data_IF_748091274765
#
_entry.id   IF_748091274765
#
_cell.length_a   1.000
_cell.length_b   1.000
_cell.length_c   1.000
_cell.angle_alpha   90.00
_cell.angle_beta   90.00
_cell.angle_gamma   90.00
#
_symmetry.space_group_name_H-M   'P 1'
#
loop_
_entity.id
_entity.type
_entity.pdbx_description
1 polymer ?
#
# COMPACT_ATOMS: atom_id res chain seq x y z
N UNK A 1 -11.63 28.03 13.18
CA UNK A 1 -12.06 27.45 14.15
C UNK A 1 -12.06 25.93 13.85
N UNK A 2 -13.36 25.56 13.16
CA UNK A 2 -13.50 24.51 13.23
C UNK A 2 -12.54 23.85 11.35
N UNK A 3 -11.75 24.78 10.95
CA UNK A 3 -10.71 23.93 9.66
C UNK A 3 -9.63 23.45 10.65
N UNK A 4 -9.34 23.88 11.82
CA UNK A 4 -7.97 23.42 12.11
C UNK A 4 -8.28 22.08 13.05
N UNK A 5 -9.03 21.65 13.48
CA UNK A 5 -9.22 20.50 13.80
C UNK A 5 -8.70 19.31 13.18
N UNK A 6 -7.70 18.69 13.29
CA UNK A 6 -6.94 17.75 13.11
C UNK A 6 -8.34 16.29 13.10
N UNK A 7 -8.17 15.66 11.61
CA UNK A 7 -9.22 14.83 11.39
C UNK A 7 -8.68 13.23 10.85
N UNK A 8 -9.40 12.39 11.71
CA UNK A 8 -8.27 11.31 11.00
C UNK A 8 -8.98 9.93 11.06
N UNK A 9 -8.83 9.14 10.03
CA UNK A 9 -10.00 7.72 10.29
C UNK A 9 -8.53 6.62 10.48
N UNK A 10 -9.67 5.59 10.56
CA UNK A 10 -8.47 3.95 11.31
C UNK A 10 -9.46 2.99 10.63
N UNK A 11 -9.19 1.69 10.63
CA UNK A 11 -10.06 0.58 9.78
C UNK A 11 -8.84 -0.34 10.37
N UNK A 12 -9.42 -1.15 10.78
CA UNK A 12 -8.25 -2.77 11.51
C UNK A 12 -9.28 -4.32 10.60
N UNK A 13 -8.72 -4.78 10.11
CA UNK A 13 -9.52 -6.07 9.35
C UNK A 13 -8.70 -7.35 9.85
N UNK A 14 -9.00 -8.28 9.71
CA UNK A 14 -8.71 -9.85 10.12
C UNK A 14 -8.69 -10.21 8.83
N UNK A 15 -6.94 -10.17 7.98
CA UNK A 15 -6.63 -10.72 6.73
C UNK A 15 -7.24 -11.61 5.94
N UNK A 16 -7.30 -13.01 7.27
CA UNK A 16 -7.73 -14.02 6.60
C UNK A 16 -9.02 -13.96 5.96
N UNK A 17 -10.32 -13.25 6.64
CA UNK A 17 -11.37 -12.92 6.67
C UNK A 17 -12.15 -12.31 5.70
N UNK A 18 -11.59 -10.99 5.93
CA UNK A 18 -12.04 -9.93 5.70
C UNK A 18 -12.52 -9.20 6.75
N UNK A 19 -12.98 -10.14 7.37
CA UNK A 19 -14.04 -9.07 8.59
C UNK A 19 -13.29 -7.36 9.42
N UNK A 20 -14.29 -6.52 9.21
CA UNK A 20 -14.00 -5.18 9.97
C UNK A 20 -13.52 -5.80 11.37
N UNK A 21 -12.61 -5.19 11.95
CA UNK A 21 -12.50 -5.14 13.34
C UNK A 21 -12.65 -4.19 14.28
N UNK A 22 -12.26 -2.90 13.78
CA UNK A 22 -12.16 -1.73 14.34
C UNK A 22 -12.53 -0.97 12.75
N UNK A 23 -13.82 0.37 13.21
CA UNK A 23 -13.63 1.37 12.34
C UNK A 23 -13.97 3.22 13.18
N UNK A 24 -13.17 3.83 12.64
CA UNK A 24 -13.23 4.87 13.34
C UNK A 24 -13.11 5.83 12.11
N UNK A 25 -14.21 6.13 11.64
CA UNK A 25 -14.63 7.36 10.68
C UNK A 25 -14.22 8.87 10.56
N UNK A 26 -14.57 9.36 12.23
CA UNK A 26 -13.69 10.65 12.38
C UNK A 26 -14.03 11.01 13.51
N UNK A 27 -13.43 11.97 14.04
CA UNK A 27 -13.47 12.24 15.74
C UNK A 27 -14.53 12.28 16.28
N UNK A 28 -15.71 12.56 16.01
CA UNK A 28 -17.04 12.92 16.42
C UNK A 28 -18.29 12.70 15.25
N UNK A 29 -19.50 11.96 14.95
CA UNK A 29 -20.59 11.81 14.15
C UNK A 29 -21.68 13.10 14.64
N UNK A 30 -21.45 13.70 15.51
CA UNK A 30 -22.66 14.06 16.22
C UNK A 30 -22.23 15.39 15.11
N UNK A 31 -21.04 15.96 14.99
CA UNK A 31 -20.65 17.28 14.28
C UNK A 31 -19.82 17.13 13.07
N UNK A 32 -19.47 15.87 13.09
CA UNK A 32 -18.37 15.46 11.34
C UNK A 32 -18.88 14.62 10.66
N UNK A 33 -19.78 14.41 10.55
CA UNK A 33 -19.99 13.14 9.53
C UNK A 33 -19.48 12.74 8.18
N UNK A 34 -18.43 13.33 8.17
CA UNK A 34 -17.56 12.81 6.40
C UNK A 34 -16.57 11.31 7.09
N UNK A 35 -16.88 10.11 6.77
CA UNK A 35 -15.90 9.11 6.94
C UNK A 35 -14.71 9.23 6.08
N UNK A 36 -13.56 9.27 7.02
CA UNK A 36 -12.34 9.90 6.71
C UNK A 36 -11.83 8.18 6.32
N UNK A 37 -12.54 6.63 6.55
CA UNK A 37 -11.88 5.62 5.90
C UNK A 37 -12.39 5.08 4.73
N UNK A 38 -14.09 5.23 4.12
CA UNK A 38 -14.44 5.32 3.13
C UNK A 38 -14.58 6.18 2.26
N UNK A 39 -15.19 7.72 2.21
CA UNK A 39 -15.43 8.36 1.48
C UNK A 39 -13.80 9.51 1.60
N UNK A 40 -13.17 9.37 2.53
CA UNK A 40 -11.53 10.35 2.66
C UNK A 40 -10.73 9.67 1.90
N UNK A 41 -10.83 10.21 0.09
CA UNK A 41 -9.41 9.98 -0.66
C UNK A 41 -8.21 10.87 -0.29
N UNK A 42 -7.14 10.37 -0.22
CA UNK A 42 -6.37 11.33 0.28
C UNK A 42 -4.60 10.41 -0.78
N UNK A 43 -3.90 12.08 -1.39
CA UNK A 43 -2.60 11.23 -1.90
C UNK A 43 -1.99 10.58 -0.80
N UNK A 44 -1.68 9.19 -0.97
CA UNK A 44 -1.17 8.46 -0.53
C UNK A 44 0.16 7.84 0.24
N UNK A 45 1.17 9.03 -1.23
CA UNK A 45 2.44 8.93 -0.86
C UNK A 45 3.45 7.55 -1.10
N UNK A 46 4.48 7.58 -0.50
CA UNK A 46 5.00 6.42 -0.18
C UNK A 46 4.42 5.06 0.44
N UNK A 47 2.94 5.36 0.59
CA UNK A 47 2.79 3.44 0.93
C UNK A 47 2.09 2.99 0.08
N UNK A 48 2.12 3.57 -1.55
CA UNK A 48 1.99 2.87 -2.55
C UNK A 48 3.31 2.23 -3.35
N UNK A 49 4.70 2.54 -2.46
CA UNK A 49 5.97 1.80 -2.75
C UNK A 49 5.59 0.07 -2.90
N UNK A 50 5.10 -0.38 -1.77
CA UNK A 50 5.06 -1.77 -1.83
C UNK A 50 4.57 -2.69 -2.50
N UNK A 51 3.25 -2.11 -3.51
CA UNK A 51 3.11 -2.70 -4.62
C UNK A 51 4.52 -2.26 -5.87
N UNK A 52 4.88 -1.47 -5.91
CA UNK A 52 5.69 -1.87 -7.26
C UNK A 52 6.58 -2.40 -6.40
N UNK A 53 7.33 -2.89 -5.42
CA UNK A 53 8.32 -3.63 -4.96
C UNK A 53 8.08 -5.16 -4.70
N UNK A 54 6.60 -5.28 -4.77
CA UNK A 54 5.85 -6.66 -5.37
C UNK A 54 5.84 -7.14 -6.34
N UNK A 55 5.57 -6.04 -7.66
CA UNK A 55 5.59 -6.02 -9.02
C UNK A 55 6.83 -6.01 -9.44
N UNK A 56 7.59 -5.81 -8.68
CA UNK A 56 9.53 -5.97 -9.27
C UNK A 56 9.85 -7.49 -8.40
N UNK A 57 9.35 -8.17 -7.54
CA UNK A 57 9.64 -9.41 -6.81
C UNK A 57 9.44 -10.26 -7.70
N UNK A 58 7.86 -10.14 -8.22
CA UNK A 58 6.97 -11.17 -8.43
C UNK A 58 7.66 -11.21 -10.32
N UNK A 59 7.68 -10.42 -10.93
CA UNK A 59 8.01 -10.56 -12.27
C UNK A 59 9.56 -10.45 -12.60
N UNK A 60 10.33 -9.83 -11.93
CA UNK A 60 11.80 -9.81 -12.20
C UNK A 60 12.68 -10.81 -11.36
N UNK A 61 12.40 -11.54 -10.28
CA UNK A 61 12.70 -12.65 -9.12
C UNK A 61 13.39 -12.25 -8.83
N UNK A 62 13.29 -10.67 -7.79
CA UNK A 62 14.39 -10.07 -7.48
C UNK A 62 14.46 -10.58 -6.00
N UNK A 63 15.20 -10.23 -5.01
CA UNK A 63 15.70 -10.68 -3.83
C UNK A 63 15.89 -9.52 -2.53
N UNK A 64 15.28 -9.10 -1.43
CA UNK A 64 15.64 -8.40 -0.53
C UNK A 64 16.91 -8.15 -0.72
N UNK A 65 18.17 -8.90 -1.33
CA UNK A 65 19.13 -8.22 -0.71
C UNK A 65 20.18 -7.92 -2.14
N UNK A 66 19.21 -7.94 -3.46
CA UNK A 66 19.57 -7.43 -4.44
C UNK A 66 19.64 -5.52 -4.37
N UNK A 67 20.54 -5.66 -4.75
CA UNK A 67 21.12 -3.88 -4.63
C UNK A 67 21.17 -2.87 -5.65
N UNK A 68 20.72 -1.57 -6.01
CA UNK A 68 21.02 -0.93 -6.72
C UNK A 68 21.47 0.50 -6.18
N UNK A 69 22.07 1.43 -7.27
CA UNK A 69 22.30 2.50 -6.89
C UNK A 69 21.65 3.62 -6.22
N UNK A 70 21.98 4.15 -5.22
CA UNK A 70 21.59 5.37 -4.75
C UNK A 70 21.76 6.29 -5.41
N UNK A 71 21.49 6.74 -6.23
CA UNK A 71 22.08 8.18 -7.53
C UNK A 71 20.54 8.57 -8.14
N UNK A 72 20.21 9.61 -8.49
CA UNK A 72 19.14 10.00 -9.65
C UNK A 72 19.51 9.40 -10.55
N UNK A 73 17.98 8.93 -10.50
CA UNK A 73 17.42 8.02 -12.19
C UNK A 73 16.61 8.91 -12.58
N UNK A 74 16.66 8.85 -14.16
CA UNK A 74 15.46 9.65 -14.90
C UNK A 74 15.23 8.16 -15.80
N UNK A 75 13.61 7.97 -15.71
CA UNK A 75 12.83 7.54 -16.79
C UNK A 75 12.84 8.41 -18.26
N UNK A 76 13.26 8.30 -19.25
CA UNK A 76 13.33 9.08 -20.33
C UNK A 76 12.03 9.59 -20.94
N UNK A 77 11.64 10.38 -21.48
CA UNK A 77 10.21 11.20 -21.85
C UNK A 77 9.64 10.51 -22.98
N UNK A 78 8.47 9.97 -22.91
CA UNK A 78 7.60 9.05 -23.72
C UNK A 78 7.99 7.56 -23.76
N UNK A 79 8.84 7.29 -22.26
CA UNK A 79 8.97 6.05 -22.41
C UNK A 79 7.59 5.31 -22.00
N UNK A 80 6.96 5.83 -21.01
CA UNK A 80 5.40 5.37 -20.09
C UNK A 80 4.46 6.83 -20.36
N UNK A 81 4.59 7.29 -21.69
CA UNK A 81 3.65 8.53 -21.40
C UNK A 81 3.74 9.63 -20.29
N UNK A 82 5.15 9.86 -20.10
CA UNK A 82 5.49 10.93 -19.58
C UNK A 82 6.09 11.86 -20.76
N UNK A 83 5.73 13.30 -20.78
CA UNK A 83 6.25 14.07 -22.20
C UNK A 83 7.96 14.43 -21.49
N UNK A 84 8.12 14.58 -20.07
CA UNK A 84 8.94 15.24 -20.03
C UNK A 84 10.09 14.16 -18.76
N UNK A 85 11.55 14.30 -18.87
CA UNK A 85 11.93 12.95 -17.85
C UNK A 85 11.85 13.03 -16.15
N UNK A 86 11.30 11.74 -16.42
CA UNK A 86 11.14 11.77 -14.75
C UNK A 86 12.08 11.48 -13.71
N UNK A 87 12.51 12.67 -12.96
CA UNK A 87 13.85 12.19 -12.25
C UNK A 87 13.53 13.10 -10.32
N UNK A 88 12.95 11.56 -9.87
CA UNK A 88 12.96 11.54 -8.51
C UNK A 88 13.86 11.72 -7.56
N UNK A 89 13.87 13.00 -6.76
CA UNK A 89 15.01 12.99 -5.80
C UNK A 89 14.13 12.23 -4.39
N UNK A 90 16.12 12.05 -3.93
CA UNK A 90 15.30 11.43 -2.12
C UNK A 90 14.88 12.58 -1.05
N UNK A 91 14.35 12.68 -0.21
CA UNK A 91 13.36 13.42 0.81
C UNK A 91 14.91 14.28 1.40
N UNK A 92 15.20 13.32 2.00
CA UNK A 92 16.94 13.48 2.57
C UNK A 92 17.91 14.37 1.80
N UNK A 93 17.34 14.58 0.42
CA UNK A 93 18.72 14.77 -0.28
C UNK A 93 20.27 14.12 -0.47
N UNK A 94 19.95 12.81 0.04
CA UNK A 94 21.48 12.56 0.54
C UNK A 94 21.26 11.13 -0.56
N UNK A 95 22.79 10.72 -1.15
CA UNK A 95 22.73 10.06 -2.38
C UNK A 95 24.14 9.13 -1.94
N UNK A 96 24.25 7.84 -2.37
CA UNK A 96 25.49 7.22 -2.79
C UNK A 96 25.73 5.82 -2.27
N UNK A 97 26.14 5.07 -2.62
CA UNK A 97 26.92 3.75 -2.66
C UNK A 97 25.37 2.88 -2.81
N UNK A 98 25.51 1.54 -2.74
CA UNK A 98 24.71 0.62 -3.24
C UNK A 98 23.46 0.74 -1.85
N UNK A 99 22.09 0.03 -2.46
CA UNK A 99 21.06 -0.33 -1.40
C UNK A 99 20.37 -1.46 -1.72
N UNK A 100 20.56 -2.10 -0.73
CA UNK A 100 19.43 -3.28 -0.74
C UNK A 100 17.95 -3.15 -1.00
N UNK A 101 17.55 -3.92 -1.75
CA UNK A 101 16.04 -3.14 -2.04
C UNK A 101 15.11 -3.35 -0.52
N UNK A 102 15.69 -4.28 0.19
CA UNK A 102 15.52 -4.10 1.83
C UNK A 102 15.31 -2.98 2.48
N UNK A 103 16.85 -2.55 2.74
CA UNK A 103 17.17 -1.00 2.80
C UNK A 103 16.62 0.18 2.18
N UNK A 104 16.34 0.03 0.81
CA UNK A 104 15.72 1.01 0.05
C UNK A 104 13.71 1.21 0.33
N UNK A 105 13.26 0.44 0.42
CA UNK A 105 11.72 0.30 1.33
C UNK A 105 11.99 0.84 2.42
N UNK A 106 12.56 0.14 3.45
CA UNK A 106 12.69 0.95 4.66
C UNK A 106 12.98 2.39 5.16
N UNK A 107 14.07 2.92 4.16
CA UNK A 107 14.38 4.14 4.30
C UNK A 107 13.81 4.98 2.92
N UNK A 108 12.17 4.51 2.24
CA UNK A 108 11.55 5.15 1.66
C UNK A 108 12.41 5.93 0.31
N UNK A 109 13.26 5.25 -0.38
CA UNK A 109 14.35 5.23 -1.05
C UNK A 109 13.83 5.72 -2.44
N UNK A 110 13.38 7.13 -3.32
CA UNK A 110 12.62 7.34 -4.36
C UNK A 110 13.53 7.05 -5.19
N UNK A 111 14.92 7.58 -5.61
CA UNK A 111 15.96 7.15 -6.70
C UNK A 111 16.06 5.52 -7.01
N UNK A 112 15.81 4.77 -6.03
CA UNK A 112 15.60 3.72 -6.25
C UNK A 112 13.89 3.12 -6.88
N UNK A 113 13.18 3.45 -6.17
CA UNK A 113 11.95 3.23 -6.88
C UNK A 113 11.53 3.82 -8.10
N UNK A 114 12.29 5.07 -8.78
CA UNK A 114 12.38 4.93 -10.32
C UNK A 114 12.94 4.05 -11.02
N UNK A 115 13.91 3.38 -10.48
CA UNK A 115 15.09 1.85 -11.36
C UNK A 115 14.16 1.55 -10.94
N UNK A 116 13.19 1.03 -10.19
CA UNK A 116 11.89 -0.11 -10.09
C UNK A 116 11.21 -0.19 -11.32
N UNK A 117 10.52 1.24 -11.14
CA UNK A 117 9.30 1.66 -12.00
C UNK A 117 9.74 1.26 -13.57
N UNK A 118 11.12 2.14 -13.79
CA UNK A 118 11.81 1.41 -15.41
C UNK A 118 11.74 0.63 -15.70
N UNK A 119 12.08 -0.82 -14.83
CA UNK A 119 12.29 -1.61 -15.41
C UNK A 119 10.88 -2.81 -15.75
N UNK A 120 10.10 -2.28 -14.58
CA UNK A 120 8.40 -2.84 -14.86
C UNK A 120 7.70 -2.14 -15.47
N UNK A 121 7.20 -0.79 -15.72
CA UNK A 121 6.81 -0.53 -15.95
C UNK A 121 5.59 -0.07 -15.06
N UNK A 122 5.24 1.47 -15.44
CA UNK A 122 3.76 1.84 -14.43
C UNK A 122 2.30 0.78 -14.81
N UNK A 123 2.06 0.21 -15.94
CA UNK A 123 0.72 -0.40 -16.23
C UNK A 123 0.87 -1.82 -15.39
N UNK A 124 2.09 -2.84 -15.13
CA UNK A 124 1.52 -3.74 -14.09
C UNK A 124 1.52 -3.70 -12.64
N UNK A 125 2.12 -2.45 -12.24
CA UNK A 125 1.43 -2.03 -10.61
C UNK A 125 0.61 -1.45 -10.55
N UNK A 126 0.14 -1.00 -11.30
CA UNK A 126 -1.25 -0.40 -11.21
C UNK A 126 -2.11 -1.30 -11.36
N UNK A 127 -2.25 -2.43 -12.15
CA UNK A 127 -2.58 -3.95 -12.60
C UNK A 127 -2.53 -4.96 -11.47
N UNK A 128 -1.67 -4.43 -10.55
CA UNK A 128 -1.47 -5.52 -9.42
C UNK A 128 -2.29 -4.72 -8.21
N UNK A 129 -2.47 -3.38 -8.04
CA UNK A 129 -3.10 -2.57 -7.14
C UNK A 129 -4.42 -2.91 -7.44
N UNK A 130 -4.73 -2.46 -8.64
CA UNK A 130 -6.45 -3.09 -8.88
C UNK A 130 -6.77 -4.44 -8.47
N UNK A 131 -6.15 -5.23 -9.11
CA UNK A 131 -6.16 -6.84 -8.22
C UNK A 131 -5.86 -6.89 -6.98
N UNK A 132 -5.42 -5.99 -6.20
CA UNK A 132 -5.44 -6.33 -4.64
C UNK A 132 -6.57 -5.14 -4.06
N UNK A 133 -7.85 -5.04 -5.02
CA UNK A 133 -8.99 -4.34 -4.61
C UNK A 133 -9.11 -3.31 -4.23
N UNK A 134 -7.85 -2.31 -5.20
CA UNK A 134 -8.02 -0.80 -5.24
C UNK A 134 -9.31 -0.42 -6.66
N UNK A 135 -10.59 -0.04 -5.96
CA UNK A 135 -11.63 0.89 -6.82
C UNK A 135 -11.21 1.91 -7.92
N UNK A 136 -10.39 3.00 -7.14
CA UNK A 136 -10.25 4.24 -7.75
C UNK A 136 -9.24 4.21 -8.52
N UNK A 137 -9.13 5.60 -8.95
CA UNK A 137 -8.19 5.36 -10.41
C UNK A 137 -6.63 5.53 -10.22
N UNK A 138 -6.00 4.69 -10.81
CA UNK A 138 -4.57 4.97 -11.02
C UNK A 138 -4.37 4.85 -12.07
N UNK A 139 -3.41 6.35 -12.84
CA UNK A 139 -3.22 6.47 -13.58
C UNK A 139 -1.86 5.54 -14.24
N UNK A 140 -1.86 5.20 -15.43
CA UNK A 140 -0.48 4.22 -15.79
C UNK A 140 0.51 4.79 -15.77
N UNK A 141 1.64 6.20 -15.12
CA UNK A 141 2.62 6.86 -15.51
C UNK A 141 3.53 6.48 -14.33
N UNK A 142 4.54 6.76 -14.49
CA UNK A 142 5.75 6.64 -13.14
C UNK A 142 5.60 7.14 -12.00
N UNK A 143 4.83 8.29 -11.57
CA UNK A 143 4.58 9.12 -10.96
C UNK A 143 3.94 8.09 -9.68
N UNK A 144 3.52 7.11 -9.82
CA UNK A 144 2.55 6.29 -9.17
C UNK A 144 3.35 5.67 -8.30
N UNK A 145 4.94 5.50 -8.93
CA UNK A 145 6.10 4.99 -7.45
C UNK A 145 6.31 5.61 -6.26
N UNK A 146 5.97 6.87 -6.34
CA UNK A 146 6.18 7.48 -5.40
C UNK A 146 4.68 7.96 -4.48
N UNK A 147 3.44 7.40 -4.82
CA UNK A 147 2.19 7.37 -4.34
C UNK A 147 1.02 8.60 -4.58
N UNK A 148 1.71 8.81 -6.07
CA UNK A 148 0.37 9.93 -6.71
C UNK A 148 -1.24 9.56 -6.41
N UNK A 149 -1.66 8.83 -6.37
CA UNK A 149 -3.01 8.22 -6.75
C UNK A 149 -3.82 8.76 -5.50
N UNK A 150 -5.13 9.52 -5.24
CA UNK A 150 -5.91 9.22 -4.02
C UNK A 150 -6.89 8.59 -4.17
N UNK A 151 -6.24 7.52 -2.54
CA UNK A 151 -6.81 6.34 -2.20
C UNK A 151 -7.51 6.93 -0.61
N UNK A 152 -8.63 5.19 -0.49
CA UNK A 152 -9.17 5.56 0.56
C UNK A 152 -8.14 4.35 1.46
N UNK A 153 -8.12 4.62 3.17
CA UNK A 153 -7.87 3.82 3.91
C UNK A 153 -8.26 2.71 4.10
N UNK A 154 -9.81 2.00 3.95
CA UNK A 154 -10.25 1.65 3.25
C UNK A 154 -9.74 0.75 2.23
N UNK A 155 -9.52 0.94 1.20
CA UNK A 155 -8.84 0.82 0.21
C UNK A 155 -7.27 -0.33 0.02
N UNK A 156 -6.59 0.98 0.97
CA UNK A 156 -5.25 0.25 1.10
C UNK A 156 -5.01 -0.64 2.17
N UNK A 157 -5.89 -1.02 3.21
CA UNK A 157 -6.14 -1.85 4.70
C UNK A 157 -6.24 -3.03 3.32
N UNK A 158 -7.60 -3.04 3.08
CA UNK A 158 -7.87 -4.32 2.27
C UNK A 158 -6.84 -4.77 1.79
N UNK A 159 -5.90 -3.76 0.76
CA UNK A 159 -4.97 -4.51 -0.45
C UNK A 159 -3.62 -5.01 0.38
N UNK A 160 -3.44 -4.04 1.72
CA UNK A 160 -2.71 -4.81 2.56
C UNK A 160 -2.57 -6.04 3.44
N UNK A 161 -4.07 -6.26 3.02
CA UNK A 161 -4.34 -7.77 4.12
C UNK A 161 -3.60 -8.61 3.20
N UNK A 162 -3.85 -8.52 1.56
CA UNK A 162 -3.31 -9.62 0.54
C UNK A 162 -1.71 -9.81 1.17
N UNK A 163 -1.00 -8.55 1.21
CA UNK A 163 0.42 -9.35 1.83
C UNK A 163 0.66 -10.24 3.21
N UNK A 164 -0.06 -9.87 4.34
CA UNK A 164 -0.11 -10.80 5.62
C UNK A 164 -0.86 -11.98 5.30
N UNK A 165 -1.68 -12.32 3.86
CA UNK A 165 -2.71 -13.34 4.01
C UNK A 165 -1.93 -14.21 2.87
N UNK A 166 -0.52 -14.43 2.97
CA UNK A 166 0.16 -15.10 1.24
C UNK A 166 -0.31 -14.73 0.17
N UNK A 167 -0.93 -13.65 -0.17
CA UNK A 167 -0.98 -13.42 -1.50
C UNK A 167 -2.42 -13.10 -2.02
N UNK A 168 -3.29 -13.85 -1.14
CA UNK A 168 -5.03 -13.64 -1.28
C UNK A 168 -5.65 -12.64 -1.10
N UNK A 169 -6.07 -11.70 -1.69
CA UNK A 169 -6.71 -10.81 -1.41
C UNK A 169 -8.24 -10.94 -0.94
N UNK A 170 -8.85 -10.45 0.18
CA UNK A 170 -10.18 -10.93 0.97
C UNK A 170 -10.48 -9.70 1.05
N UNK A 171 -12.09 -9.44 0.05
CA UNK A 171 -12.66 -8.17 0.24
C UNK A 171 -13.09 -7.60 1.95
N UNK A 172 -13.11 -6.60 2.42
CA UNK A 172 -13.80 -6.45 3.51
C UNK A 172 -14.90 -6.54 3.53
N UNK A 173 -15.43 -7.10 4.96
CA UNK A 173 -16.86 -7.11 5.32
C UNK A 173 -17.01 -6.58 7.06
N UNK A 174 -18.07 -5.98 6.89
CA UNK A 174 -18.53 -5.91 8.39
C UNK A 174 -19.30 -6.62 8.84
N UNK A 175 -20.28 -6.75 7.86
CA UNK A 175 -21.55 -7.79 8.50
C UNK A 175 -21.23 -9.64 8.04
N UNK A 176 -21.15 -10.16 9.27
CA UNK A 176 -20.95 -11.54 8.69
C UNK A 176 -22.42 -12.70 9.09
N UNK A 177 -23.02 -11.68 9.24
CA UNK A 177 -24.34 -12.53 9.46
C UNK A 177 -25.65 -11.67 9.87
N UNK A 178 -27.03 -11.58 9.43
CA UNK A 178 -27.98 -11.66 9.59
C UNK A 178 -28.99 -12.20 10.16
N UNK A 179 -29.89 -12.43 11.10
CA UNK A 179 -31.02 -13.56 11.30
C UNK A 179 -32.65 -12.28 12.03
N UNK A 180 -32.98 -12.73 11.65
CA UNK A 180 -34.38 -12.61 12.03
C UNK A 180 -34.66 -12.51 13.79
N UNK A 181 -36.19 -12.05 14.12
CA UNK A 181 -36.40 -11.84 15.64
C UNK A 181 -36.35 -13.02 15.96
N UNK A 182 -36.39 -14.58 14.96
CA UNK A 182 -36.53 -15.86 16.18
C UNK A 182 -35.27 -16.81 15.27
N UNK A 183 -34.07 -16.04 15.17
CA UNK A 183 -32.96 -16.68 14.79
C UNK A 183 -33.03 -17.64 13.37
N UNK A 184 -33.97 -17.54 12.74
CA UNK A 184 -33.62 -17.68 11.16
C UNK A 184 -32.81 -17.01 10.28
N UNK A 185 -31.87 -17.74 10.18
CA UNK A 185 -30.46 -17.12 8.88
C UNK A 185 -31.18 -16.65 7.82
N UNK A 186 -31.21 -14.95 7.58
CA UNK A 186 -31.33 -14.51 6.16
C UNK A 186 -30.40 -14.06 5.39
N UNK A 187 -28.91 -13.94 6.06
CA UNK A 187 -27.74 -13.60 5.33
C UNK A 187 -26.56 -14.31 6.11
N UNK A 188 -25.84 -14.74 5.10
CA UNK A 188 -24.29 -15.05 5.56
C UNK A 188 -23.44 -14.40 4.63
N UNK A 189 -22.27 -13.92 5.15
CA UNK A 189 -20.87 -13.22 3.99
C UNK A 189 -20.02 -14.88 4.10
N UNK A 190 -20.10 -14.65 3.20
CA UNK A 190 -18.86 -16.08 2.43
C UNK A 190 -17.63 -15.01 2.06
N UNK A 191 -16.54 -15.49 2.22
CA UNK A 191 -15.46 -14.48 2.09
C UNK A 191 -15.25 -14.24 0.53
N UNK A 192 -15.30 -12.96 -0.17
CA UNK A 192 -14.49 -13.17 -1.31
C UNK A 192 -13.27 -12.56 -1.79
N UNK A 193 -12.55 -13.96 -2.15
CA UNK A 193 -11.30 -14.29 -2.09
C UNK A 193 -10.65 -14.35 -3.57
N UNK A 194 -9.63 -13.70 -3.77
CA UNK A 194 -8.70 -13.53 -4.73
C UNK A 194 -7.29 -14.06 -4.71
N UNK A 195 -6.97 -14.95 -5.36
CA UNK A 195 -5.24 -14.95 -5.78
C UNK A 195 -4.64 -14.12 -6.57
N UNK A 196 -3.98 -13.53 -6.35
CA UNK A 196 -3.25 -12.20 -6.97
C UNK A 196 -1.31 -11.95 -7.18
N UNK A 197 -1.10 -12.72 -6.18
CA UNK A 197 0.46 -12.91 -6.00
C UNK A 197 0.91 -14.59 -5.65
N UNK A 198 2.06 -14.42 -5.67
CA UNK A 198 1.89 -15.58 -5.10
C UNK A 198 2.84 -15.68 -4.01
N UNK A 199 2.49 -16.78 -2.74
CA UNK A 199 3.00 -16.74 -1.90
C UNK A 199 4.35 -16.29 -1.15
N UNK A 200 5.08 -16.97 -2.16
CA UNK A 200 6.77 -16.32 -2.23
C UNK A 200 6.64 -15.04 -2.09
N UNK A 201 6.41 -14.09 -3.49
CA UNK A 201 6.08 -12.76 -3.62
C UNK A 201 5.64 -12.17 -2.41
N UNK A 202 4.48 -12.49 -2.05
CA UNK A 202 3.74 -12.28 -0.53
C UNK A 202 4.84 -12.12 0.66
N UNK A 203 5.40 -12.98 0.68
CA UNK A 203 6.21 -13.26 1.75
C UNK A 203 7.81 -12.07 1.44
N UNK A 204 8.31 -12.04 1.03
CA UNK A 204 8.64 -11.82 0.25
C UNK A 204 8.75 -10.13 0.84
N UNK A 205 7.84 -9.52 0.03
CA UNK A 205 7.09 -8.21 0.09
C UNK A 205 6.98 -7.56 1.53
N UNK A 206 6.59 -8.68 2.76
CA UNK A 206 6.41 -8.22 4.27
C UNK A 206 8.07 -8.21 4.78
N UNK A 207 8.80 -9.22 4.25
CA UNK A 207 10.17 -9.43 4.62
C UNK A 207 10.88 -7.90 4.58
N UNK A 208 10.59 -7.16 3.20
CA UNK A 208 10.91 -6.06 3.20
C UNK A 208 9.98 -4.87 4.00
N UNK A 209 8.63 -4.78 4.25
CA UNK A 209 8.04 -4.16 5.33
C UNK A 209 8.69 -4.46 6.97
N UNK A 210 8.86 -5.11 6.87
CA UNK A 210 9.44 -5.44 8.34
C UNK A 210 10.45 -4.58 8.49
N UNK A 211 11.28 -3.95 7.73
CA UNK A 211 12.48 -3.55 7.53
C UNK A 211 12.02 -1.74 7.81
N UNK A 212 10.71 -1.21 7.83
CA UNK A 212 10.44 0.01 8.03
C UNK A 212 10.36 0.06 9.40
N UNK A 213 9.78 -1.05 10.02
CA UNK A 213 9.42 -0.82 11.41
C UNK A 213 10.64 -1.20 12.43
N UNK A 214 11.47 -1.98 11.88
CA UNK A 214 12.99 -2.54 12.25
C UNK A 214 14.13 -1.67 12.55
N UNK A 215 14.47 -0.88 11.94
CA UNK A 215 15.55 -0.21 11.17
C UNK A 215 15.10 1.23 10.05
N UNK A 216 13.83 1.33 10.08
CA UNK A 216 13.36 2.33 8.79
C UNK A 216 12.68 3.70 9.43
N UNK A 217 12.33 4.08 8.23
CA UNK A 217 11.54 5.47 8.98
C UNK A 217 10.38 5.41 9.94
N UNK A 218 9.95 4.02 9.76
CA UNK A 218 8.59 3.62 10.78
C UNK A 218 9.59 3.08 12.25
N UNK A 219 10.62 2.92 12.53
CA UNK A 219 11.28 2.86 13.92
C UNK A 219 10.81 3.02 15.11
N UNK A 220 10.08 4.24 15.25
CA UNK A 220 9.67 5.10 16.41
C UNK A 220 8.96 4.24 17.38
N UNK A 221 8.18 3.46 16.40
CA UNK A 221 6.89 2.32 16.98
C UNK A 221 7.47 1.10 17.45
N UNK A 222 8.50 0.94 17.52
CA UNK A 222 8.86 -0.23 18.37
C UNK A 222 9.69 0.36 19.73
N UNK A 223 9.52 1.47 19.55
CA UNK A 223 10.02 2.23 20.81
C UNK A 223 8.29 2.38 22.75
N UNK A 224 7.58 2.44 21.74
CA UNK A 224 6.08 2.30 22.29
C UNK A 224 5.81 0.94 22.09
N UNK A 225 6.17 0.03 21.48
CA UNK A 225 5.19 -1.70 20.99
C UNK A 225 6.71 -2.27 20.83
N UNK A 226 7.41 -2.75 22.28
CA UNK A 226 8.35 -3.95 22.25
C UNK A 226 7.46 -5.04 21.59
N UNK A 227 8.44 -6.14 20.80
CA UNK A 227 7.64 -7.61 20.39
C UNK A 227 7.74 -8.41 21.35
#
# INVERSE_FOLDING_TARGET
YYKHFMRAGMMSMEPQTGHVKAWVGGINYKHFQYDHVKQGKRQIGSTFKPFLYATAIDQLKLSPCDSLPDAIYCIEPNKFGNPEPWCPTNSSDKYGGLRTLKNALANSKNTISSQLMDKVGPKPVADLARNLGIESFIPDVPAIALGTPDLSVFEMVGAYGAFANQGIYVKPTMISRIEDKNGVLLYHSSPETKDVISEESAYVTLNLLEGVTKFGSGARLRHNIPE
#
